data_IF_305575187718
#
_entry.id   IF_305575187718
#
_cell.length_a   1.000
_cell.length_b   1.000
_cell.length_c   1.000
_cell.angle_alpha   90.00
_cell.angle_beta   90.00
_cell.angle_gamma   90.00
#
_symmetry.space_group_name_H-M   'P 1'
#
loop_
_entity.id
_entity.type
_entity.pdbx_description
1 polymer ?
#
# COMPACT_ATOMS: atom_id res chain seq x y z
N UNK A 1 17.68 11.81 -7.88
CA UNK A 1 17.17 10.53 -7.26
C UNK A 1 17.68 9.71 -8.33
N UNK A 2 18.50 8.58 -8.02
CA UNK A 2 19.22 7.64 -8.00
C UNK A 2 17.79 6.75 -8.16
N UNK A 3 17.97 5.44 -9.02
CA UNK A 3 16.62 4.70 -9.07
C UNK A 3 16.13 3.73 -7.90
N UNK A 4 17.45 3.82 -7.38
CA UNK A 4 17.70 2.66 -6.12
C UNK A 4 16.64 3.77 -5.00
N UNK A 5 17.51 4.71 -4.67
CA UNK A 5 16.73 5.06 -3.50
C UNK A 5 15.29 5.56 -3.68
N UNK A 6 14.26 5.86 -4.78
CA UNK A 6 13.43 5.68 -4.94
C UNK A 6 12.36 4.62 -4.32
N UNK A 7 12.55 3.42 -5.45
CA UNK A 7 12.97 1.88 -4.86
C UNK A 7 12.64 1.97 -3.33
N UNK A 8 13.57 1.93 -3.05
CA UNK A 8 14.34 1.95 -1.44
C UNK A 8 12.61 2.24 -0.58
N UNK A 9 12.61 3.76 -1.14
CA UNK A 9 11.60 4.65 -0.30
C UNK A 9 10.29 4.18 -0.03
N UNK A 10 9.67 4.31 -1.44
CA UNK A 10 8.40 3.07 -2.01
C UNK A 10 8.07 1.64 -1.32
N UNK A 11 9.48 1.22 -1.01
CA UNK A 11 9.74 -0.25 -0.23
C UNK A 11 9.02 0.06 0.83
N UNK A 12 10.01 0.93 1.75
CA UNK A 12 9.75 0.98 3.18
C UNK A 12 8.11 1.52 3.40
N UNK A 13 7.79 2.59 2.98
CA UNK A 13 6.61 3.06 2.57
C UNK A 13 5.70 2.10 2.83
N UNK A 14 5.69 0.93 1.71
CA UNK A 14 4.48 0.13 1.67
C UNK A 14 5.11 -1.05 3.34
N UNK A 15 6.10 -0.90 3.19
CA UNK A 15 6.44 -2.07 4.48
C UNK A 15 5.40 -1.57 5.57
N UNK A 16 5.53 -0.29 6.23
CA UNK A 16 4.99 0.60 7.13
C UNK A 16 3.66 0.42 7.39
N UNK A 17 2.80 0.64 5.97
CA UNK A 17 1.52 0.10 5.67
C UNK A 17 1.29 -0.95 5.78
N UNK A 18 1.85 -2.29 5.54
CA UNK A 18 1.44 -3.56 6.23
C UNK A 18 1.61 -3.63 7.66
N UNK A 19 2.82 -3.02 8.40
CA UNK A 19 2.80 -3.11 9.76
C UNK A 19 1.57 -2.53 10.41
N UNK A 20 1.31 -1.35 10.14
CA UNK A 20 0.27 -0.37 10.78
C UNK A 20 -1.15 -1.42 10.47
N UNK A 21 -1.02 -1.98 9.34
CA UNK A 21 -2.90 -3.01 8.88
C UNK A 21 -3.15 -4.34 9.66
N UNK A 22 -1.77 -4.69 9.90
CA UNK A 22 -1.66 -5.71 10.67
C UNK A 22 -1.92 -5.40 12.59
N UNK A 23 -1.70 -3.93 12.43
CA UNK A 23 -2.01 -3.69 14.38
C UNK A 23 -3.39 -3.86 14.55
N UNK A 24 -3.96 -3.94 15.88
CA UNK A 24 -5.45 -3.70 16.47
C UNK A 24 -5.85 -2.80 16.36
N UNK A 25 -6.67 -2.55 15.28
CA UNK A 25 -7.52 -0.96 14.84
C UNK A 25 -8.67 -0.65 16.58
N UNK A 26 -9.24 -1.98 16.99
CA UNK A 26 -10.00 -2.40 17.76
C UNK A 26 -9.82 -3.02 18.90
N UNK A 27 -9.99 -3.33 19.82
CA UNK A 27 -10.29 -4.34 20.68
C UNK A 27 -12.15 -4.24 21.07
N UNK A 28 -12.20 -5.47 21.33
CA UNK A 28 -13.78 -6.12 21.61
C UNK A 28 -13.38 -6.73 23.38
N UNK A 29 -14.24 -6.13 24.13
CA UNK A 29 -13.72 -6.45 25.83
C UNK A 29 -15.41 -7.22 25.85
N UNK A 30 -15.21 -8.58 26.34
CA UNK A 30 -16.27 -9.51 26.71
C UNK A 30 -16.93 -9.30 27.94
N UNK A 31 -18.42 -8.87 27.75
CA UNK A 31 -18.84 -7.40 29.39
C UNK A 31 -19.31 -9.10 29.99
N UNK A 32 -19.30 -9.73 31.19
CA UNK A 32 -20.04 -10.81 31.99
C UNK A 32 -19.41 -12.32 31.77
N UNK A 33 -20.13 -13.54 31.83
CA UNK A 33 -19.57 -14.64 32.45
C UNK A 33 -18.70 -15.49 31.13
N UNK A 34 -18.60 -14.46 29.84
CA UNK A 34 -17.96 -14.74 29.26
C UNK A 34 -16.31 -14.17 29.21
N UNK A 35 -15.63 -14.08 30.29
CA UNK A 35 -14.54 -13.40 30.58
C UNK A 35 -13.29 -14.51 29.62
N UNK A 36 -13.29 -13.95 28.30
CA UNK A 36 -12.18 -14.48 27.77
C UNK A 36 -11.46 -13.42 27.14
N UNK A 37 -10.44 -13.53 26.98
CA UNK A 37 -9.31 -12.21 26.17
C UNK A 37 -10.00 -11.65 25.38
N UNK A 38 -9.73 -10.15 25.57
CA UNK A 38 -9.75 -9.09 24.47
C UNK A 38 -9.57 -9.94 23.02
N UNK A 39 -10.55 -9.79 22.34
CA UNK A 39 -10.69 -10.18 20.74
C UNK A 39 -10.30 -8.68 19.69
N UNK A 40 -9.12 -8.94 19.27
CA UNK A 40 -8.19 -7.75 18.40
C UNK A 40 -8.69 -7.60 16.84
N UNK A 41 -9.55 -6.65 16.60
CA UNK A 41 -9.84 -6.26 15.28
C UNK A 41 -8.58 -5.74 14.51
N UNK A 42 -7.90 -6.11 13.43
CA UNK A 42 -6.92 -5.50 13.03
C UNK A 42 -7.45 -5.33 11.32
N UNK A 43 -6.73 -3.99 11.39
CA UNK A 43 -6.73 -3.40 9.84
C UNK A 43 -7.31 -4.13 8.93
N UNK A 44 -6.16 -5.53 8.54
CA UNK A 44 -6.71 -5.72 6.78
C UNK A 44 -8.05 -6.78 7.14
N UNK A 45 -8.54 -7.65 8.63
CA UNK A 45 -9.51 -8.07 8.69
C UNK A 45 -10.81 -6.67 8.72
N UNK A 46 -11.06 -5.40 8.87
CA UNK A 46 -11.60 -5.08 8.84
C UNK A 46 -11.99 -4.00 7.69
N UNK A 47 -11.06 -4.41 6.79
CA UNK A 47 -10.53 -4.14 5.35
C UNK A 47 -9.89 -4.48 4.55
N UNK A 48 -10.33 -5.86 3.90
CA UNK A 48 -10.05 -6.71 3.08
C UNK A 48 -9.36 -5.83 1.84
N UNK A 49 -9.63 -4.77 1.13
CA UNK A 49 -9.31 -3.95 0.09
C UNK A 49 -7.86 -4.30 0.50
N UNK A 50 -7.37 -3.70 1.61
CA UNK A 50 -5.96 -3.22 2.06
C UNK A 50 -5.18 -4.21 1.38
N UNK A 51 -5.35 -5.44 1.61
CA UNK A 51 -4.45 -6.78 1.91
C UNK A 51 -4.12 -6.69 0.16
N UNK A 52 -5.17 -6.40 -0.59
CA UNK A 52 -5.43 -6.48 -2.30
C UNK A 52 -4.53 -5.39 -2.95
N UNK A 53 -4.58 -4.43 -2.28
CA UNK A 53 -3.72 -3.12 -2.80
C UNK A 53 -2.77 -2.69 -2.35
N UNK A 54 -2.11 -3.21 -1.19
CA UNK A 54 -0.54 -2.93 -0.97
C UNK A 54 0.07 -4.33 -1.90
N UNK A 55 -0.96 -5.57 -1.86
CA UNK A 55 -0.02 -6.98 -2.70
C UNK A 55 0.31 -6.26 -4.35
N UNK A 56 -0.82 -5.60 -4.83
CA UNK A 56 -0.89 -4.91 -6.01
C UNK A 56 0.43 -4.05 -6.45
N UNK A 57 0.59 -2.85 -5.52
CA UNK A 57 1.77 -1.97 -5.29
C UNK A 57 2.65 -2.49 -5.18
N UNK A 58 3.11 -3.68 -4.64
CA UNK A 58 4.36 -4.63 -4.52
C UNK A 58 4.73 -4.89 -5.48
N UNK A 59 3.62 -5.34 -6.49
CA UNK A 59 3.98 -6.09 -7.47
C UNK A 59 3.89 -4.92 -9.03
N UNK A 60 3.46 -4.15 -9.10
CA UNK A 60 4.05 -2.44 -9.82
C UNK A 60 5.13 -2.47 -9.25
N UNK A 61 5.49 -2.49 -8.17
CA UNK A 61 6.96 -1.83 -7.60
C UNK A 61 8.50 -3.18 -7.97
N UNK A 62 7.67 -3.96 -8.14
CA UNK A 62 8.76 -5.38 -8.37
C UNK A 62 9.01 -5.12 -10.31
N UNK A 63 7.68 -5.25 -10.83
CA UNK A 63 7.81 -4.65 -12.19
C UNK A 63 8.19 -3.19 -12.70
N UNK A 64 8.55 -2.50 -12.32
CA UNK A 64 9.58 -1.12 -11.71
C UNK A 64 11.09 -1.32 -12.23
N UNK A 65 11.73 -2.51 -11.80
CA UNK A 65 12.93 -3.29 -12.24
C UNK A 65 12.79 -3.72 -13.31
N UNK A 66 12.03 -4.22 -13.96
CA UNK A 66 12.08 -4.35 -15.39
C UNK A 66 11.56 -4.00 -16.52
N UNK A 67 10.56 -3.05 -16.31
CA UNK A 67 9.82 -2.16 -17.06
C UNK A 67 10.57 -0.60 -16.66
N UNK A 68 10.53 0.04 -18.07
CA UNK A 68 11.39 1.43 -18.12
C UNK A 68 10.42 2.26 -19.00
N UNK A 69 10.23 3.31 -18.43
CA UNK A 69 9.47 4.62 -19.34
C UNK A 69 8.10 4.88 -19.07
N UNK A 70 7.36 5.27 -20.04
CA UNK A 70 6.00 5.58 -19.61
C UNK A 70 4.93 4.58 -19.07
N UNK A 71 5.17 3.66 -19.14
CA UNK A 71 4.69 2.14 -19.46
C UNK A 71 4.32 2.04 -17.40
N UNK A 72 5.64 2.13 -16.60
CA UNK A 72 5.18 2.43 -15.41
C UNK A 72 4.85 3.19 -14.81
N UNK A 73 4.62 4.28 -14.86
CA UNK A 73 4.41 5.66 -14.53
C UNK A 73 3.05 5.79 -14.95
N UNK A 74 2.03 4.75 -16.40
CA UNK A 74 1.12 4.83 -15.63
C UNK A 74 0.55 3.64 -15.07
N UNK A 75 1.05 2.58 -14.85
CA UNK A 75 1.01 1.84 -13.75
C UNK A 75 0.75 2.30 -11.95
N UNK A 76 2.20 3.15 -11.97
CA UNK A 76 1.72 3.87 -10.83
C UNK A 76 0.59 4.80 -10.56
N UNK A 77 0.44 5.99 -11.79
CA UNK A 77 -0.62 6.60 -11.91
C UNK A 77 -1.72 6.36 -11.18
N UNK A 78 -2.04 5.03 -11.87
CA UNK A 78 -3.57 4.15 -12.30
C UNK A 78 -3.50 3.51 -9.99
N UNK A 79 -2.68 3.76 -9.54
CA UNK A 79 -2.76 2.93 -7.96
C UNK A 79 -2.66 4.28 -7.39
N UNK A 80 -2.62 6.03 -7.75
CA UNK A 80 -3.38 6.86 -7.14
C UNK A 80 -4.43 7.06 -6.86
N UNK A 81 -5.65 6.81 -7.67
CA UNK A 81 -6.66 6.77 -7.52
C UNK A 81 -7.41 5.52 -6.84
N UNK A 82 -7.21 4.45 -6.70
CA UNK A 82 -7.30 3.36 -5.81
C UNK A 82 -7.00 3.47 -4.40
N UNK A 83 -5.72 4.12 -4.14
CA UNK A 83 -4.89 4.62 -2.90
C UNK A 83 -5.98 5.69 -2.33
N UNK A 84 -6.35 6.85 -3.10
CA UNK A 84 -7.31 7.41 -2.40
C UNK A 84 -8.90 7.16 -1.99
N UNK A 85 -9.40 6.36 -2.78
CA UNK A 85 -10.55 5.50 -2.62
C UNK A 85 -10.59 5.13 -1.80
N UNK A 86 -9.46 4.11 -1.03
CA UNK A 86 -8.97 3.06 0.20
C UNK A 86 -9.00 4.34 1.32
N UNK A 87 -8.34 5.49 1.10
CA UNK A 87 -8.29 6.16 2.00
C UNK A 87 -9.49 7.29 2.39
N UNK A 88 -10.48 7.44 1.63
CA UNK A 88 -11.84 7.72 1.75
C UNK A 88 -12.52 6.83 2.17
N UNK A 89 -12.57 5.52 2.04
CA UNK A 89 -13.33 4.95 2.51
C UNK A 89 -13.21 4.67 4.23
N UNK A 90 -11.88 4.33 4.32
CA UNK A 90 -11.37 4.54 6.00
C UNK A 90 -11.84 5.50 6.50
N UNK A 91 -11.42 6.85 5.91
CA UNK A 91 -12.22 7.96 6.51
C UNK A 91 -13.77 7.89 7.36
N UNK A 92 -14.32 7.66 6.27
CA UNK A 92 -15.83 7.50 6.39
C UNK A 92 -16.65 5.96 6.94
N UNK A 93 -15.53 5.38 6.90
CA UNK A 93 -16.56 3.49 7.47
C UNK A 93 -15.71 2.97 8.10
N UNK A 94 -15.06 3.98 9.18
CA UNK A 94 -13.83 2.78 10.13
C UNK A 94 -15.29 2.16 10.99
N UNK A 95 -15.81 2.88 11.47
CA UNK A 95 -16.70 2.09 12.97
C UNK A 95 -17.62 1.25 12.33
N UNK A 96 -18.40 1.65 11.30
CA UNK A 96 -19.09 0.77 10.49
C UNK A 96 -18.23 -0.83 10.25
N UNK A 97 -17.15 -0.78 9.92
CA UNK A 97 -16.33 -1.79 9.45
C UNK A 97 -15.71 -2.48 10.33
N UNK A 98 -15.45 -2.03 11.61
CA UNK A 98 -14.57 -2.63 12.67
C UNK A 98 -16.01 -3.19 13.06
N UNK A 99 -17.59 -2.80 13.78
CA UNK A 99 -18.34 -3.24 14.23
C UNK A 99 -18.82 -4.63 13.46
N UNK A 100 -18.95 -4.62 12.28
CA UNK A 100 -19.09 -5.66 11.05
C UNK A 100 -18.06 -6.87 11.43
N UNK A 101 -16.93 -6.51 11.74
CA UNK A 101 -16.05 -7.20 11.60
C UNK A 101 -16.22 -8.07 13.22
N UNK A 102 -16.41 -7.09 14.14
CA UNK A 102 -16.89 -7.66 15.03
C UNK A 102 -18.15 -8.94 15.42
N UNK A 103 -18.56 -7.93 14.97
CA UNK A 103 -20.62 -9.16 14.92
C UNK A 103 -19.89 -10.33 14.45
N UNK A 104 -18.86 -10.28 13.29
CA UNK A 104 -18.59 -11.29 12.70
C UNK A 104 -17.87 -12.43 13.57
N UNK A 105 -16.68 -12.24 14.22
CA UNK A 105 -16.10 -12.82 15.18
C UNK A 105 -17.09 -13.29 16.18
N UNK A 106 -17.94 -12.61 16.72
CA UNK A 106 -18.71 -12.74 18.07
C UNK A 106 -19.58 -14.10 17.75
N UNK A 107 -20.23 -13.96 16.53
CA UNK A 107 -20.95 -14.74 15.87
C UNK A 107 -20.36 -16.12 15.59
N UNK A 108 -19.01 -16.32 15.40
CA UNK A 108 -18.15 -17.48 14.90
C UNK A 108 -17.40 -18.09 16.06
N UNK A 109 -17.43 -16.83 17.06
CA UNK A 109 -17.22 -17.78 18.55
C UNK A 109 -17.86 -18.21 19.60
N UNK A 110 -18.74 -17.75 19.14
CA UNK A 110 -20.52 -17.83 20.52
C UNK A 110 -21.65 -18.42 19.95
N UNK A 111 -21.84 -18.39 18.46
CA UNK A 111 -22.81 -18.75 18.06
C UNK A 111 -24.20 -17.89 18.18
N UNK A 112 -24.48 -16.45 18.77
CA UNK A 112 -24.97 -15.54 19.12
C UNK A 112 -25.35 -14.89 17.82
N UNK A 113 -26.31 -14.96 16.90
CA UNK A 113 -26.68 -14.00 16.02
C UNK A 113 -28.04 -13.21 16.29
N UNK A 114 -27.78 -11.95 16.15
CA UNK A 114 -28.35 -10.73 16.23
C UNK A 114 -27.53 -9.89 16.88
N UNK A 115 -27.42 -8.43 16.15
CA UNK A 115 -27.31 -7.50 16.69
C UNK A 115 -27.41 -7.00 18.20
N UNK A 116 -28.75 -7.24 18.96
CA UNK A 116 -29.42 -6.61 20.03
C UNK A 116 -28.94 -7.64 20.61
N UNK A 117 -28.48 -8.89 20.87
CA UNK A 117 -28.14 -9.88 21.44
C UNK A 117 -26.94 -9.73 22.05
N UNK A 118 -26.14 -9.17 20.92
CA UNK A 118 -24.79 -9.41 20.55
C UNK A 118 -24.40 -7.59 21.29
N UNK A 119 -24.91 -6.72 21.25
CA UNK A 119 -24.90 -5.10 21.96
C UNK A 119 -24.84 -5.83 23.50
N UNK A 120 -25.45 -6.65 24.17
CA UNK A 120 -25.87 -6.74 25.11
C UNK A 120 -24.59 -7.78 26.52
N UNK A 121 -23.66 -8.87 25.44
CA UNK A 121 -22.54 -9.26 25.69
C UNK A 121 -21.13 -9.05 25.09
N UNK A 122 -21.09 -7.52 24.69
CA UNK A 122 -20.14 -7.31 23.45
C UNK A 122 -19.80 -5.76 23.89
N UNK A 123 -19.29 -5.24 24.36
CA UNK A 123 -18.97 -3.41 24.37
C UNK A 123 -17.75 -3.55 23.09
N UNK A 124 -18.10 -2.64 21.98
CA UNK A 124 -16.64 -2.46 21.06
C UNK A 124 -16.55 -1.25 22.17
N UNK A 125 -14.97 -2.00 22.39
CA UNK A 125 -13.87 -1.15 22.85
C UNK A 125 -13.54 0.11 22.31
N UNK A 126 -13.03 1.17 22.57
CA UNK A 126 -12.44 2.25 21.97
C UNK A 126 -11.66 2.13 20.55
N UNK A 127 -11.84 2.62 19.87
CA UNK A 127 -11.05 2.95 18.39
C UNK A 127 -9.65 3.16 19.05
N UNK A 128 -8.84 2.27 18.73
CA UNK A 128 -7.02 2.45 18.83
C UNK A 128 -6.63 3.66 17.62
N UNK A 129 -5.68 4.39 18.07
CA UNK A 129 -5.13 5.58 17.39
C UNK A 129 -4.29 4.84 15.78
N UNK A 130 -4.86 3.24 15.90
CA UNK A 130 -4.06 2.55 15.02
C UNK A 130 -4.14 2.61 13.66
N UNK A 131 -5.43 3.21 14.04
CA UNK A 131 -6.09 3.30 12.24
C UNK A 131 -5.98 4.65 11.34
N UNK A 132 -5.72 5.97 12.27
CA UNK A 132 -5.11 7.10 12.56
C UNK A 132 -4.17 7.16 11.36
N UNK A 133 -3.12 6.94 12.27
CA UNK A 133 -1.13 6.54 12.12
C UNK A 133 -1.87 5.98 10.45
N UNK A 134 -2.54 4.70 10.25
CA UNK A 134 -2.56 3.89 8.93
C UNK A 134 -2.91 5.17 7.92
N UNK A 135 -4.13 5.85 8.21
CA UNK A 135 -4.87 7.08 7.48
C UNK A 135 -3.90 7.88 7.10
N UNK A 136 -2.61 8.46 7.99
CA UNK A 136 -1.56 9.32 8.02
C UNK A 136 -0.88 8.59 6.79
N UNK A 137 -0.30 7.74 7.09
CA UNK A 137 0.75 7.13 6.00
C UNK A 137 0.15 6.54 5.18
N UNK A 138 -1.05 6.15 4.43
CA UNK A 138 -1.78 6.54 3.25
C UNK A 138 -1.66 7.07 2.68
N UNK A 139 -1.96 8.50 3.35
CA UNK A 139 -2.25 9.58 2.87
C UNK A 139 -0.11 10.13 1.88
N UNK A 140 0.43 9.86 3.30
CA UNK A 140 2.24 9.60 2.94
C UNK A 140 2.40 9.11 1.92
N UNK A 141 1.83 7.97 1.58
CA UNK A 141 2.05 6.86 0.61
C UNK A 141 1.53 7.53 -0.82
N UNK A 142 0.35 8.11 -0.66
CA UNK A 142 -0.03 8.70 -1.97
C UNK A 142 0.36 9.95 -2.63
N UNK A 143 1.29 10.47 -1.41
CA UNK A 143 2.03 11.84 -2.35
C UNK A 143 3.46 11.14 -2.82
N UNK A 144 3.64 10.00 -2.42
CA UNK A 144 5.12 9.66 -2.71
C UNK A 144 4.55 8.64 -4.12
N UNK A 145 3.62 8.41 -3.80
CA UNK A 145 3.19 7.76 -5.75
C UNK A 145 3.05 8.98 -6.80
N UNK A 146 2.23 9.55 -6.14
CA UNK A 146 2.03 11.22 -6.92
C UNK A 146 3.39 11.52 -7.82
N UNK A 147 4.25 12.13 -6.42
CA UNK A 147 5.54 12.28 -7.03
C UNK A 147 6.36 11.44 -7.90
N UNK A 148 6.20 10.29 -7.99
CA UNK A 148 6.67 9.02 -8.85
C UNK A 148 6.53 9.33 -10.13
N UNK A 149 4.82 9.76 -10.16
CA UNK A 149 4.31 9.25 -11.18
C UNK A 149 4.63 11.05 -12.62
N UNK A 150 5.00 11.97 -11.91
CA UNK A 150 5.11 13.27 -12.18
C UNK A 150 6.70 13.33 -12.55
N UNK A 151 7.51 13.14 -11.69
CA UNK A 151 8.58 13.22 -11.64
C UNK A 151 9.36 12.72 -13.30
N UNK A 152 9.72 13.57 -13.66
CA UNK A 152 10.18 12.80 -15.15
C UNK A 152 11.51 12.35 -14.91
N UNK A 153 11.90 10.51 -14.80
CA UNK A 153 12.91 9.66 -14.75
C UNK A 153 14.16 10.30 -15.69
N UNK A 154 15.18 10.45 -15.58
CA UNK A 154 15.77 11.34 -16.21
C UNK A 154 16.42 10.10 -17.33
N UNK A 155 15.29 10.37 -18.48
CA UNK A 155 16.39 8.81 -19.31
C UNK A 155 17.46 9.21 -19.63
N UNK A 156 18.24 7.61 -18.79
CA UNK A 156 19.61 7.78 -19.00
C UNK A 156 19.94 7.93 -20.00
N UNK A 157 20.64 9.04 -20.70
CA UNK A 157 20.57 8.82 -21.84
C UNK A 157 21.98 8.21 -21.92
N UNK A 158 21.70 6.81 -22.94
CA UNK A 158 22.54 6.15 -23.01
C UNK A 158 23.17 7.23 -24.33
N UNK A 159 24.55 8.02 -24.12
CA UNK A 159 25.28 7.95 -24.69
C UNK A 159 25.72 7.61 -25.87
N UNK A 160 25.09 7.59 -26.90
CA UNK A 160 25.38 6.76 -28.11
C UNK A 160 26.59 7.03 -28.19
N UNK A 161 27.88 6.98 -27.77
CA UNK A 161 29.01 6.70 -28.06
C UNK A 161 29.07 6.24 -29.89
N UNK A 162 28.84 7.40 -30.58
CA UNK A 162 29.34 7.25 -31.99
C UNK A 162 30.75 7.37 -32.22
N UNK A 163 31.27 6.27 -31.92
CA UNK A 163 32.26 6.06 -32.30
C UNK A 163 31.89 6.01 -34.19
N UNK A 164 32.13 7.60 -34.19
CA UNK A 164 32.76 7.91 -35.38
C UNK A 164 34.07 7.42 -35.73
N UNK A 165 34.27 5.78 -36.41
CA UNK A 165 35.50 5.27 -36.48
C UNK A 165 35.81 6.28 -37.96
N UNK A 166 36.61 7.34 -37.46
CA UNK A 166 37.32 8.26 -39.00
C UNK A 166 38.10 6.92 -39.24
N UNK A 167 37.30 6.49 -40.48
CA UNK A 167 38.13 5.61 -40.97
C UNK A 167 39.16 6.86 -41.47
N UNK A 168 40.73 6.67 -41.35
CA UNK A 168 41.71 7.19 -42.26
C UNK A 168 41.76 6.59 -43.78
N UNK A 169 41.45 8.60 -44.60
CA UNK A 169 41.01 8.03 -45.28
C UNK A 169 42.25 7.75 -46.91
N UNK A 170 43.59 7.73 -45.82
CA UNK A 170 44.86 7.86 -46.45
C UNK A 170 45.68 6.23 -46.48
N UNK A 171 45.23 5.15 -46.60
CA UNK A 171 45.65 4.16 -47.14
C UNK A 171 45.62 3.42 -48.37
N UNK A 172 45.13 4.44 -49.42
CA UNK A 172 45.62 4.39 -50.42
C UNK A 172 46.23 4.69 -51.73
N UNK A 173 46.87 5.99 -50.87
CA UNK A 173 48.09 7.17 -51.48
C UNK A 173 49.40 6.78 -51.47
N UNK A 174 49.84 5.85 -51.38
CA UNK A 174 51.50 5.30 -51.22
C UNK A 174 51.62 4.09 -52.08
N UNK A 175 50.87 4.05 -53.37
CA UNK A 175 51.26 2.92 -54.19
C UNK A 175 50.96 3.85 -55.53
N UNK A 176 51.38 4.49 -55.32
CA UNK A 176 52.92 5.25 -56.77
C UNK A 176 53.99 5.22 -56.99
#
# INVERSE_FOLDING_TARGET
MTKFAHFSIQMISLLFLAVLASMTWATVDASGALSGEPIGVTGFAAFPPIGSLLTLQFVILGLSIFLSGWAIRLLTASLVPLMTWLLFLIGSTTSEAVSREVSRLVLESTGVAGVLAQQEFFQVGQLNLNWVLFAVALGCNILVLTASALIPRAASSRKSVSSKKSVPEDLWGSQR
#
